data_IF_111927084482
#
_entry.id   IF_111927084482
#
_cell.length_a   1.000
_cell.length_b   1.000
_cell.length_c   1.000
_cell.angle_alpha   90.00
_cell.angle_beta   90.00
_cell.angle_gamma   90.00
#
_symmetry.space_group_name_H-M   'P 1'
#
loop_
_entity.id
_entity.type
_entity.pdbx_description
1 polymer ?
#
# COMPACT_ATOMS: atom_id res chain seq x y z
N UNK A 1 4.59 -20.67 -8.21
CA UNK A 1 4.87 -21.09 -6.73
C UNK A 1 5.86 -21.90 -6.09
N UNK A 2 6.63 -22.13 -5.87
CA UNK A 2 7.21 -23.12 -5.00
C UNK A 2 7.07 -24.25 -4.33
N UNK A 3 6.57 -25.29 -4.86
CA UNK A 3 5.65 -26.23 -4.23
C UNK A 3 5.28 -27.09 -5.26
N UNK A 4 5.02 -28.44 -5.45
CA UNK A 4 4.71 -29.16 -6.24
C UNK A 4 3.15 -29.54 -5.10
N UNK A 5 2.11 -29.47 -6.46
CA UNK A 5 1.00 -29.30 -5.93
C UNK A 5 0.14 -28.71 -7.15
N UNK A 6 -1.09 -29.88 -7.78
CA UNK A 6 -1.76 -29.19 -8.79
C UNK A 6 -2.29 -27.47 -8.55
N UNK A 7 -2.16 -26.54 -9.73
CA UNK A 7 -2.00 -25.68 -9.97
C UNK A 7 -3.49 -25.40 -9.86
N UNK A 8 -3.51 -24.66 -7.84
CA UNK A 8 -5.04 -24.34 -8.21
C UNK A 8 -5.48 -22.80 -8.37
N UNK A 9 -5.20 -22.16 -9.99
CA UNK A 9 -5.62 -21.40 -10.24
C UNK A 9 -6.52 -21.28 -11.18
N UNK A 10 -7.73 -21.39 -10.78
CA UNK A 10 -9.05 -20.70 -10.99
C UNK A 10 -9.56 -19.85 -10.42
N UNK A 11 -9.35 -18.47 -10.92
CA UNK A 11 -9.20 -18.07 -12.48
C UNK A 11 -7.44 -17.84 -12.27
N UNK A 12 -7.19 -17.87 -13.62
CA UNK A 12 -5.33 -17.64 -13.38
C UNK A 12 -5.34 -17.06 -12.82
N UNK A 13 -3.82 -16.87 -12.45
CA UNK A 13 -3.31 -16.76 -11.42
C UNK A 13 -2.76 -15.07 -11.16
N UNK A 14 -3.28 -14.28 -12.31
CA UNK A 14 -3.10 -13.22 -12.94
C UNK A 14 -4.62 -12.23 -12.41
N UNK A 15 -5.01 -12.78 -12.43
CA UNK A 15 -7.16 -12.47 -12.02
C UNK A 15 -7.08 -13.08 -10.88
N UNK A 16 -6.93 -13.80 -10.27
CA UNK A 16 -6.89 -14.24 -8.66
C UNK A 16 -6.60 -12.60 -7.64
N UNK A 17 -7.15 -12.50 -6.56
CA UNK A 17 -6.79 -11.89 -5.78
C UNK A 17 -5.41 -12.17 -4.95
N UNK A 18 -5.09 -10.97 -4.92
CA UNK A 18 -3.21 -10.58 -4.72
C UNK A 18 -3.17 -11.53 -3.15
N UNK A 19 -2.01 -12.36 -3.12
CA UNK A 19 -2.06 -13.21 -1.54
C UNK A 19 -1.55 -12.64 -0.61
N UNK A 20 -1.46 -11.27 -0.76
CA UNK A 20 -1.33 -10.23 0.17
C UNK A 20 -2.66 -10.35 1.47
N UNK A 21 -1.72 -10.87 2.98
CA UNK A 21 -2.69 -10.96 3.91
C UNK A 21 -2.96 -12.28 4.33
N UNK A 22 -2.86 -13.32 3.07
CA UNK A 22 -3.21 -14.56 3.01
C UNK A 22 -2.39 -15.45 4.24
N UNK A 23 -1.11 -15.25 4.56
CA UNK A 23 -0.23 -15.82 5.07
C UNK A 23 0.80 -14.74 5.61
N UNK A 24 0.88 -14.29 7.05
CA UNK A 24 1.84 -13.65 7.51
C UNK A 24 3.20 -13.95 7.35
N UNK A 25 3.46 -15.41 7.18
CA UNK A 25 4.87 -16.04 6.61
C UNK A 25 5.34 -15.77 4.92
N UNK A 26 4.26 -15.48 4.69
CA UNK A 26 4.53 -15.17 2.96
C UNK A 26 4.86 -14.08 2.60
N UNK A 27 4.27 -12.84 3.72
CA UNK A 27 4.35 -11.62 3.67
C UNK A 27 5.65 -11.10 4.17
N UNK A 28 5.95 -11.62 5.27
CA UNK A 28 7.41 -11.50 5.68
C UNK A 28 8.45 -11.93 4.68
N UNK A 29 8.62 -13.04 4.09
CA UNK A 29 8.95 -13.47 3.31
C UNK A 29 9.28 -12.58 1.83
N UNK A 30 8.04 -11.80 1.91
CA UNK A 30 8.27 -10.90 0.48
C UNK A 30 8.81 -9.64 0.94
N UNK A 31 8.37 -9.53 2.02
CA UNK A 31 8.90 -7.85 3.20
C UNK A 31 10.47 -8.16 2.76
N UNK A 32 10.87 -9.11 3.88
CA UNK A 32 12.22 -9.48 3.59
C UNK A 32 13.48 -9.34 1.88
N UNK A 33 12.77 -10.35 1.01
CA UNK A 33 13.49 -10.27 -0.44
C UNK A 33 13.01 -8.31 -0.94
N UNK A 34 12.03 -7.89 -0.47
CA UNK A 34 11.90 -6.04 -0.68
C UNK A 34 13.41 -5.74 -0.21
N UNK A 35 13.92 -5.36 1.13
CA UNK A 35 14.76 -5.33 1.93
C UNK A 35 16.02 -5.86 1.59
N UNK A 36 16.17 -7.20 0.33
CA UNK A 36 17.98 -7.50 -0.13
C UNK A 36 18.48 -6.47 -0.46
N UNK A 37 20.07 -5.83 -0.19
CA UNK A 37 21.26 -5.31 -0.83
C UNK A 37 21.94 -6.45 -1.10
N UNK A 38 22.67 -6.17 -2.27
CA UNK A 38 23.58 -6.75 -2.74
C UNK A 38 24.59 -5.31 -2.86
N UNK A 39 26.25 -5.56 -3.22
CA UNK A 39 26.81 -4.38 -2.99
C UNK A 39 27.48 -4.65 -4.43
N UNK A 40 27.77 -3.49 -4.82
CA UNK A 40 28.66 -3.49 -6.50
C UNK A 40 30.21 -2.87 -6.60
N UNK A 41 31.03 -2.86 -7.11
CA UNK A 41 32.18 -2.59 -7.25
C UNK A 41 31.96 -1.78 -8.52
N UNK A 42 32.72 -0.47 -8.67
CA UNK A 42 33.22 0.64 -9.43
C UNK A 42 34.38 0.58 -10.35
N UNK A 43 34.33 0.44 -11.81
CA UNK A 43 35.60 0.13 -12.44
C UNK A 43 35.88 1.57 -13.29
N UNK A 44 36.80 1.81 -13.22
CA UNK A 44 37.06 3.19 -13.53
C UNK A 44 37.23 3.58 -15.12
N UNK A 45 36.59 4.49 -15.77
CA UNK A 45 36.66 4.65 -17.13
C UNK A 45 38.23 4.50 -17.90
N UNK A 46 38.35 4.15 -19.09
CA UNK A 46 39.37 4.28 -20.20
C UNK A 46 38.66 4.73 -21.40
N UNK A 47 39.88 5.76 -22.47
CA UNK A 47 39.73 6.24 -23.49
C UNK A 47 39.62 5.02 -24.62
N UNK A 48 39.71 3.86 -24.84
CA UNK A 48 39.53 3.05 -25.34
C UNK A 48 37.88 2.12 -25.39
N UNK A 49 36.95 2.40 -26.04
CA UNK A 49 35.96 1.26 -25.74
C UNK A 49 36.08 -0.30 -25.18
N UNK A 50 35.50 -0.47 -24.01
CA UNK A 50 35.98 -1.85 -23.39
C UNK A 50 34.97 -2.47 -24.22
N UNK A 51 35.06 -3.73 -23.72
CA UNK A 51 34.70 -5.48 -24.37
C UNK A 51 32.33 -4.67 -24.17
N UNK A 52 32.67 -4.17 -22.63
CA UNK A 52 31.29 -4.03 -22.01
C UNK A 52 30.93 -2.70 -23.17
N UNK A 53 31.33 -1.57 -23.02
CA UNK A 53 30.99 -0.99 -24.23
C UNK A 53 30.32 -1.28 -25.83
N UNK A 54 31.26 -1.80 -26.07
CA UNK A 54 30.68 -2.53 -27.56
C UNK A 54 29.82 -3.80 -27.82
N UNK A 55 29.76 -4.17 -26.51
CA UNK A 55 28.50 -5.36 -25.84
C UNK A 55 27.62 -4.22 -26.16
N UNK A 56 27.65 -3.58 -25.13
CA UNK A 56 26.50 -2.31 -25.11
C UNK A 56 25.83 -1.91 -26.34
N UNK A 57 26.37 -1.58 -27.45
CA UNK A 57 26.56 -1.36 -29.07
C UNK A 57 25.53 -2.39 -29.89
N UNK A 58 25.73 -3.46 -29.52
CA UNK A 58 25.36 -5.27 -29.93
C UNK A 58 23.68 -5.19 -29.06
N UNK A 59 23.62 -4.96 -27.68
CA UNK A 59 22.66 -4.98 -27.09
C UNK A 59 21.59 -4.23 -27.38
N UNK A 60 21.81 -2.87 -27.40
CA UNK A 60 20.72 -1.46 -28.02
C UNK A 60 20.67 -1.61 -29.66
N UNK A 61 21.32 -2.67 -30.56
CA UNK A 61 21.00 -2.56 -31.77
C UNK A 61 19.53 -2.58 -32.02
N UNK A 62 18.94 -1.95 -33.35
CA UNK A 62 18.24 -2.55 -33.63
C UNK A 62 18.08 -3.65 -34.69
N UNK A 63 19.32 -4.46 -34.83
CA UNK A 63 19.45 -5.86 -35.34
C UNK A 63 19.34 -7.44 -34.73
N UNK A 64 19.74 -6.89 -33.12
CA UNK A 64 19.68 -7.74 -32.16
C UNK A 64 18.66 -7.45 -31.51
N UNK A 65 17.82 -6.72 -31.23
CA UNK A 65 16.43 -5.49 -30.57
C UNK A 65 16.55 -6.61 -29.53
N UNK A 66 17.71 -6.80 -28.49
CA UNK A 66 17.50 -7.12 -26.92
C UNK A 66 16.45 -6.39 -25.99
N UNK A 67 16.54 -4.68 -26.77
CA UNK A 67 15.98 -3.66 -26.12
C UNK A 67 14.21 -3.49 -26.40
N UNK A 68 13.99 -4.33 -26.82
CA UNK A 68 12.71 -4.91 -27.69
C UNK A 68 11.67 -4.79 -25.64
N UNK A 69 12.56 -6.26 -25.56
CA UNK A 69 12.32 -6.88 -24.04
C UNK A 69 13.03 -6.57 -22.87
N UNK A 70 14.31 -6.19 -22.73
CA UNK A 70 14.91 -5.99 -21.87
C UNK A 70 15.22 -4.67 -21.51
N UNK A 71 14.58 -4.14 -21.26
CA UNK A 71 14.49 -2.12 -21.48
C UNK A 71 15.54 -2.19 -19.60
N UNK A 72 16.23 -0.90 -19.58
CA UNK A 72 16.82 -0.57 -19.37
C UNK A 72 15.49 0.83 -18.24
N UNK A 73 15.87 1.08 -16.58
CA UNK A 73 16.86 0.27 -16.10
C UNK A 73 16.62 -0.99 -15.20
N UNK A 74 16.04 -1.75 -15.50
CA UNK A 74 15.42 -2.99 -14.59
C UNK A 74 16.09 -4.18 -15.92
N UNK A 75 16.59 -4.19 -16.88
CA UNK A 75 16.83 -4.73 -18.13
C UNK A 75 15.45 -5.74 -18.27
N UNK A 76 14.55 -5.42 -18.07
CA UNK A 76 13.01 -6.25 -18.45
C UNK A 76 11.88 -5.21 -18.76
N UNK A 77 10.92 -5.35 -19.27
CA UNK A 77 9.36 -4.72 -19.64
C UNK A 77 8.57 -5.63 -18.34
N UNK A 78 9.00 -6.31 -17.68
CA UNK A 78 8.05 -7.45 -16.91
C UNK A 78 6.58 -8.25 -17.18
N UNK A 79 6.82 -8.12 -18.75
CA UNK A 79 5.63 -8.81 -19.60
C UNK A 79 5.81 -9.65 -19.76
N UNK A 80 4.85 -10.88 -19.97
CA UNK A 80 4.92 -12.19 -20.67
C UNK A 80 5.23 -12.29 -22.53
N UNK A 81 5.58 -12.98 -22.58
CA UNK A 81 6.33 -12.93 -24.18
C UNK A 81 6.28 -14.77 -24.66
N UNK A 82 5.43 -15.04 -25.35
CA UNK A 82 5.79 -16.00 -26.21
C UNK A 82 6.60 -17.00 -26.86
N UNK A 83 7.72 -17.66 -26.07
CA UNK A 83 8.58 -18.26 -27.11
C UNK A 83 8.49 -19.33 -27.32
N UNK A 84 8.95 -19.83 -28.83
CA UNK A 84 8.76 -21.14 -29.13
C UNK A 84 9.73 -22.16 -28.41
N UNK A 85 9.35 -23.21 -27.97
CA UNK A 85 10.46 -24.03 -26.98
C UNK A 85 10.60 -25.16 -28.05
N UNK A 86 11.65 -26.03 -27.33
CA UNK A 86 11.89 -27.41 -28.39
C UNK A 86 10.93 -28.29 -28.09
N UNK A 87 10.53 -28.82 -29.00
CA UNK A 87 9.10 -29.80 -29.34
C UNK A 87 7.67 -28.51 -29.68
N UNK A 88 8.20 -27.99 -30.08
CA UNK A 88 6.80 -26.76 -30.74
C UNK A 88 5.41 -26.63 -29.47
N UNK A 89 6.16 -26.61 -28.31
CA UNK A 89 5.12 -26.08 -27.22
C UNK A 89 5.50 -24.74 -27.11
N UNK A 90 4.37 -23.46 -27.41
CA UNK A 90 4.88 -21.92 -27.11
C UNK A 90 4.33 -21.68 -25.81
N UNK A 91 5.17 -21.40 -24.77
CA UNK A 91 5.20 -20.93 -23.48
C UNK A 91 5.32 -19.34 -23.69
N UNK A 92 4.12 -18.84 -22.47
CA UNK A 92 4.21 -17.43 -21.82
C UNK A 92 5.06 -17.36 -21.19
N UNK A 93 6.01 -16.51 -21.10
CA UNK A 93 7.33 -16.69 -19.90
C UNK A 93 7.50 -15.37 -19.54
N UNK A 94 7.80 -14.59 -18.28
CA UNK A 94 7.71 -13.38 -17.59
C UNK A 94 9.28 -12.80 -18.41
N UNK A 95 9.65 -11.89 -18.80
CA UNK A 95 10.98 -11.41 -19.33
C UNK A 95 12.06 -11.15 -17.98
N UNK A 96 12.98 -12.23 -17.48
CA UNK A 96 13.27 -12.11 -16.67
C UNK A 96 14.28 -11.05 -16.44
N UNK A 97 14.53 -10.19 -15.68
CA UNK A 97 16.04 -8.72 -15.35
C UNK A 97 17.06 -9.79 -15.95
N UNK A 98 18.06 -8.84 -16.75
CA UNK A 98 19.06 -9.22 -16.67
C UNK A 98 20.76 -8.79 -15.65
N UNK A 99 20.24 -7.98 -14.70
CA UNK A 99 20.86 -7.69 -13.92
C UNK A 99 21.35 -8.89 -13.19
N UNK A 100 22.29 -9.07 -13.07
CA UNK A 100 23.55 -9.19 -12.00
C UNK A 100 23.24 -11.31 -12.54
N UNK A 101 23.14 -11.64 -13.83
CA UNK A 101 23.30 -12.99 -14.64
C UNK A 101 24.84 -13.29 -14.27
N UNK A 102 25.91 -12.67 -14.18
CA UNK A 102 27.24 -13.44 -13.76
C UNK A 102 26.86 -14.09 -12.28
N UNK A 103 25.97 -13.82 -11.28
CA UNK A 103 26.07 -15.18 -10.07
C UNK A 103 24.95 -15.97 -10.70
N UNK A 104 23.73 -15.89 -11.83
CA UNK A 104 22.45 -16.80 -12.00
C UNK A 104 22.65 -17.56 -12.37
N UNK A 105 23.78 -18.71 -12.98
CA UNK A 105 23.83 -19.87 -13.44
C UNK A 105 23.11 -20.55 -12.77
N UNK A 106 22.35 -21.90 -13.47
CA UNK A 106 22.06 -21.76 -15.05
C UNK A 106 20.93 -21.07 -15.52
N UNK A 107 21.23 -20.88 -16.77
CA UNK A 107 20.16 -19.95 -17.27
C UNK A 107 19.00 -20.66 -17.98
N UNK A 108 18.29 -19.59 -18.24
CA UNK A 108 16.57 -20.00 -18.68
C UNK A 108 16.08 -20.61 -17.62
N UNK A 109 14.25 -20.60 -18.13
CA UNK A 109 13.60 -20.96 -16.99
C UNK A 109 13.29 -22.24 -16.73
N UNK A 110 13.90 -23.04 -16.85
CA UNK A 110 14.30 -24.93 -16.59
C UNK A 110 15.78 -25.24 -16.32
N UNK A 111 16.86 -23.96 -16.70
CA UNK A 111 18.30 -24.13 -16.11
C UNK A 111 18.82 -25.02 -16.95
N UNK A 112 18.46 -24.98 -18.27
CA UNK A 112 19.06 -26.23 -19.60
C UNK A 112 20.38 -25.35 -19.45
N UNK A 113 20.57 -24.27 -19.66
CA UNK A 113 22.62 -23.77 -20.20
C UNK A 113 23.12 -23.49 -19.16
N UNK A 114 24.43 -23.81 -19.51
CA UNK A 114 25.37 -23.53 -18.25
C UNK A 114 26.36 -22.06 -18.17
N UNK A 115 26.22 -21.62 -19.38
CA UNK A 115 26.75 -20.19 -19.69
C UNK A 115 25.55 -19.30 -20.79
N UNK A 116 25.66 -18.10 -20.60
CA UNK A 116 25.46 -17.07 -21.34
C UNK A 116 25.43 -17.09 -22.97
N UNK A 117 26.88 -17.93 -23.69
CA UNK A 117 26.92 -17.86 -24.54
C UNK A 117 26.39 -19.42 -25.39
N UNK A 118 25.41 -20.77 -24.53
CA UNK A 118 24.72 -21.17 -24.55
C UNK A 118 23.53 -20.80 -25.01
N UNK A 119 23.15 -19.68 -24.35
CA UNK A 119 21.91 -19.31 -24.26
C UNK A 119 21.67 -17.98 -25.59
N UNK A 120 22.69 -17.30 -25.57
CA UNK A 120 22.65 -16.32 -26.86
C UNK A 120 22.90 -16.67 -28.34
N UNK A 121 23.41 -18.12 -27.92
CA UNK A 121 23.49 -19.23 -29.40
C UNK A 121 22.05 -19.58 -30.08
N UNK A 122 21.25 -19.72 -29.46
CA UNK A 122 19.80 -20.65 -29.31
C UNK A 122 18.44 -19.79 -29.21
N UNK A 123 18.86 -18.60 -27.93
CA UNK A 123 17.09 -18.33 -27.65
C UNK A 123 16.76 -17.23 -28.50
N UNK A 124 17.84 -16.39 -29.65
CA UNK A 124 16.93 -16.15 -30.50
C UNK A 124 15.99 -16.64 -31.53
N UNK A 125 16.37 -18.16 -31.39
CA UNK A 125 15.59 -18.71 -32.45
C UNK A 125 14.05 -19.51 -31.90
N UNK A 126 14.23 -18.91 -31.00
CA UNK A 126 13.40 -19.17 -30.03
C UNK A 126 11.92 -18.23 -29.97
N UNK A 127 12.29 -16.93 -30.31
CA UNK A 127 11.45 -16.09 -30.49
C UNK A 127 11.31 -15.95 -32.30
N UNK A 128 9.93 -16.14 -32.15
CA UNK A 128 8.74 -16.25 -33.38
C UNK A 128 9.37 -14.93 -34.02
N UNK A 129 9.62 -14.53 -35.49
CA UNK A 129 10.14 -13.82 -36.75
C UNK A 129 11.14 -13.13 -36.41
N UNK A 130 11.91 -13.57 -35.00
CA UNK A 130 13.47 -13.26 -34.51
C UNK A 130 14.49 -14.20 -35.21
N UNK A 131 15.35 -13.41 -35.93
CA UNK A 131 16.55 -14.17 -36.82
C UNK A 131 18.08 -12.95 -36.41
N UNK A 132 18.34 -13.65 -35.27
CA UNK A 132 19.95 -13.68 -34.99
C UNK A 132 20.64 -13.43 -35.98
N UNK A 133 21.62 -12.30 -36.56
CA UNK A 133 23.15 -12.79 -37.58
C UNK A 133 23.63 -13.47 -36.46
N UNK A 134 24.40 -14.36 -37.37
CA UNK A 134 25.72 -15.31 -36.54
C UNK A 134 27.09 -14.28 -35.74
N UNK A 135 26.91 -13.93 -34.74
CA UNK A 135 27.64 -13.36 -34.49
C UNK A 135 29.18 -13.59 -34.18
N UNK A 136 29.78 -13.01 -34.71
CA UNK A 136 31.39 -13.33 -34.73
C UNK A 136 31.74 -13.66 -33.39
N UNK A 137 32.48 -14.27 -33.16
CA UNK A 137 33.38 -15.29 -31.96
C UNK A 137 33.50 -13.61 -30.75
N UNK A 138 34.01 -12.65 -31.66
CA UNK A 138 34.41 -11.44 -30.64
C UNK A 138 33.32 -10.47 -30.13
N UNK A 139 32.26 -10.45 -31.15
CA UNK A 139 31.02 -9.82 -30.63
C UNK A 139 30.25 -10.68 -29.98
N UNK A 140 29.91 -11.86 -29.94
CA UNK A 140 29.28 -12.72 -28.92
C UNK A 140 30.60 -12.72 -27.87
N UNK A 141 31.39 -12.65 -27.29
CA UNK A 141 32.47 -12.20 -25.82
C UNK A 141 31.61 -10.88 -25.78
N UNK A 142 32.09 -10.07 -26.54
CA UNK A 142 31.51 -8.29 -25.93
C UNK A 142 30.01 -8.06 -25.91
N UNK A 143 29.40 -9.14 -26.12
CA UNK A 143 27.97 -8.84 -25.68
C UNK A 143 28.24 -9.32 -23.94
N UNK A 144 28.66 -10.99 -24.02
CA UNK A 144 28.32 -11.77 -22.78
C UNK A 144 29.37 -10.95 -21.84
N UNK A 145 30.19 -10.05 -21.96
CA UNK A 145 30.70 -9.44 -20.93
C UNK A 145 29.88 -7.77 -20.44
N UNK A 146 29.37 -7.14 -21.65
CA UNK A 146 28.34 -6.42 -21.25
C UNK A 146 26.97 -7.10 -20.40
N UNK A 147 26.50 -8.24 -20.83
CA UNK A 147 25.62 -9.13 -20.04
C UNK A 147 25.79 -9.09 -18.77
N UNK A 148 27.38 -9.27 -18.37
CA UNK A 148 28.06 -9.83 -17.07
C UNK A 148 28.07 -8.82 -16.04
N UNK A 149 28.39 -7.80 -17.18
CA UNK A 149 29.10 -6.08 -15.77
C UNK A 149 27.44 -5.24 -16.01
N UNK A 150 26.31 -6.19 -15.94
CA UNK A 150 24.75 -5.37 -15.92
C UNK A 150 24.65 -5.83 -14.38
N UNK A 151 25.12 -4.80 -13.29
CA UNK A 151 24.60 -5.01 -12.21
C UNK A 151 23.83 -4.31 -11.46
N UNK A 152 22.64 -4.50 -11.03
CA UNK A 152 21.98 -3.57 -10.38
C UNK A 152 22.68 -2.46 -9.76
N UNK A 153 22.20 -1.17 -10.42
CA UNK A 153 22.54 0.28 -9.66
C UNK A 153 22.60 0.38 -8.46
N UNK A 154 22.91 0.77 -7.73
CA UNK A 154 23.28 1.78 -6.32
C UNK A 154 21.64 2.49 -5.55
N UNK A 155 21.38 3.11 -6.68
CA UNK A 155 20.41 4.29 -6.48
C UNK A 155 19.10 3.69 -7.28
N UNK A 156 19.08 2.28 -7.86
CA UNK A 156 17.48 2.10 -7.84
C UNK A 156 17.06 1.52 -6.76
N UNK A 157 16.35 2.38 -6.29
CA UNK A 157 15.11 1.94 -5.54
C UNK A 157 14.13 1.56 -5.98
N UNK A 158 13.52 0.47 -5.79
CA UNK A 158 12.57 0.10 -6.50
C UNK A 158 11.48 1.07 -5.62
N UNK A 159 11.12 1.97 -5.81
CA UNK A 159 10.32 2.96 -4.90
C UNK A 159 8.78 1.67 -5.02
N UNK A 160 8.88 1.42 -3.88
CA UNK A 160 7.49 0.47 -3.72
C UNK A 160 6.43 1.07 -3.86
N UNK A 161 6.02 0.98 -5.41
CA UNK A 161 4.52 0.76 -5.61
C UNK A 161 3.76 0.20 -5.39
N UNK A 162 3.21 0.18 -3.94
CA UNK A 162 2.79 -0.65 -3.05
C UNK A 162 3.08 -1.11 -1.70
N UNK A 163 4.58 -0.65 -0.71
CA UNK A 163 4.16 -0.73 0.19
C UNK A 163 4.97 0.42 1.15
N UNK A 164 4.40 1.45 2.31
CA UNK A 164 5.11 2.29 2.77
C UNK A 164 5.53 1.62 4.03
N UNK A 165 6.68 0.87 4.29
CA UNK A 165 7.09 0.78 5.08
C UNK A 165 8.04 0.44 5.60
N UNK A 166 8.36 1.73 6.83
CA UNK A 166 9.41 2.36 7.46
C UNK A 166 10.74 1.11 8.02
N UNK A 167 11.34 1.08 8.11
CA UNK A 167 12.77 -0.10 8.33
C UNK A 167 12.34 -0.25 10.04
N UNK A 168 11.89 -1.42 10.21
CA UNK A 168 12.28 -1.90 11.92
C UNK A 168 13.21 -1.27 12.86
N UNK A 169 13.54 -0.40 13.36
CA UNK A 169 14.40 -0.27 14.60
C UNK A 169 14.09 -1.43 15.24
N UNK A 170 15.44 -2.25 15.78
CA UNK A 170 15.37 -3.18 17.15
C UNK A 170 14.39 -1.87 18.11
N UNK A 171 13.01 -2.50 18.29
CA UNK A 171 12.56 -1.40 19.22
C UNK A 171 12.55 -2.27 20.76
N UNK A 172 13.06 -1.04 21.41
CA UNK A 172 12.24 -1.11 22.37
C UNK A 172 10.50 -0.70 23.59
N UNK A 173 10.13 -1.67 23.91
CA UNK A 173 8.81 -2.02 23.92
C UNK A 173 7.97 -1.18 22.69
N UNK A 174 6.93 -1.37 21.98
CA UNK A 174 6.59 -0.90 21.23
C UNK A 174 5.80 -0.03 21.89
N UNK A 175 5.93 1.40 21.56
CA UNK A 175 5.31 2.50 22.32
C UNK A 175 3.87 2.45 21.84
N UNK A 176 3.36 2.77 23.02
CA UNK A 176 1.58 2.40 22.81
C UNK A 176 1.46 3.29 21.61
N UNK A 177 0.51 3.22 20.88
CA UNK A 177 0.17 3.46 19.60
C UNK A 177 -1.28 3.31 18.99
N UNK A 178 -2.00 4.33 18.79
CA UNK A 178 -3.60 3.76 18.56
C UNK A 178 -3.60 4.21 17.48
N UNK A 179 -4.86 3.91 16.25
CA UNK A 179 -5.46 4.43 15.54
C UNK A 179 -6.72 5.07 16.23
N UNK A 180 -7.14 6.16 15.39
CA UNK A 180 -9.04 6.40 15.38
C UNK A 180 -9.33 7.42 14.10
N UNK A 181 -10.22 6.88 13.72
CA UNK A 181 -11.00 7.72 12.41
C UNK A 181 -12.93 7.78 12.82
N UNK A 182 -13.20 9.02 12.36
CA UNK A 182 -14.51 9.88 12.57
C UNK A 182 -14.81 9.37 11.06
N UNK A 183 -16.31 9.34 11.11
CA UNK A 183 -17.25 9.98 9.65
C UNK A 183 -18.38 10.43 10.46
N UNK A 184 -18.93 11.74 9.50
CA UNK A 184 -19.92 12.54 10.17
C UNK A 184 -20.96 12.43 8.76
N UNK A 185 -22.37 12.25 9.02
CA UNK A 185 -23.09 13.26 8.14
C UNK A 185 -24.60 13.59 8.99
N UNK A 186 -25.09 14.65 8.38
CA UNK A 186 -26.08 15.02 8.83
C UNK A 186 -27.76 15.00 7.86
N UNK A 187 -28.46 14.67 8.26
CA UNK A 187 -29.69 14.33 7.72
C UNK A 187 -30.80 14.97 8.09
N UNK A 188 -31.24 16.25 7.18
CA UNK A 188 -32.17 17.13 6.99
C UNK A 188 -33.52 16.53 7.17
N UNK A 189 -34.64 16.34 8.41
CA UNK A 189 -36.02 16.57 8.84
C UNK A 189 -36.70 17.16 7.50
N UNK A 190 -36.89 16.72 6.25
CA UNK A 190 -37.95 16.98 4.90
C UNK A 190 -39.64 17.70 6.05
N UNK A 191 -39.33 18.93 5.42
CA UNK A 191 -40.69 19.17 5.39
C UNK A 191 -41.95 18.01 4.23
N UNK A 192 -43.25 17.77 5.56
CA UNK A 192 -44.13 16.75 4.77
C UNK A 192 -44.58 17.90 3.36
N UNK A 193 -44.32 17.51 2.21
CA UNK A 193 -44.92 18.15 0.88
C UNK A 193 -45.99 16.88 0.89
N UNK A 194 -47.21 16.82 1.48
CA UNK A 194 -48.54 16.21 0.86
C UNK A 194 -49.43 17.12 2.00
N UNK A 195 -51.02 17.57 0.97
CA UNK A 195 -52.35 17.70 1.39
C UNK A 195 -52.87 18.45 2.27
N UNK A 196 -53.45 19.45 2.36
CA UNK A 196 -54.88 20.25 2.73
C UNK A 196 -54.76 20.05 4.15
N UNK A 197 -55.78 21.41 3.96
CA UNK A 197 -55.83 22.26 5.04
C UNK A 197 -55.90 22.36 6.79
N UNK A 198 -56.25 23.83 6.73
CA UNK A 198 -56.03 24.33 8.14
C UNK A 198 -56.05 23.48 9.34
N UNK A 199 -54.72 23.46 9.64
CA UNK A 199 -54.53 23.65 11.08
C UNK A 199 -53.62 24.55 11.72
N UNK A 200 -53.82 25.89 12.43
CA UNK A 200 -52.99 26.33 13.02
C UNK A 200 -52.53 25.78 14.04
N UNK A 201 -50.88 25.56 14.41
CA UNK A 201 -50.00 25.54 15.85
C UNK A 201 -49.61 24.01 15.35
N UNK A 202 -49.05 23.55 14.59
CA UNK A 202 -48.16 22.77 14.19
C UNK A 202 -46.77 23.48 13.98
N UNK A 203 -45.62 23.42 15.15
CA UNK A 203 -44.75 23.73 15.30
C UNK A 203 -43.73 22.20 14.32
N UNK A 204 -43.27 22.17 13.79
CA UNK A 204 -42.73 20.92 12.94
C UNK A 204 -41.63 21.53 13.54
N UNK A 205 -40.78 20.72 14.28
CA UNK A 205 -39.07 21.62 14.73
C UNK A 205 -38.70 21.34 13.49
N UNK A 206 -38.07 22.53 12.72
CA UNK A 206 -37.12 22.40 12.19
C UNK A 206 -35.48 21.64 12.89
N UNK A 207 -35.14 20.87 12.06
CA UNK A 207 -33.96 20.29 12.87
C UNK A 207 -33.40 18.59 11.76
N UNK A 208 -32.41 17.94 11.67
CA UNK A 208 -32.24 16.78 11.57
C UNK A 208 -31.09 15.76 12.22
N UNK A 209 -30.88 14.33 11.67
CA UNK A 209 -30.00 13.42 12.34
C UNK A 209 -28.39 13.68 12.42
N UNK A 210 -27.66 14.19 13.28
CA UNK A 210 -26.52 13.82 12.76
C UNK A 210 -26.28 12.07 13.39
N UNK A 211 -25.63 11.58 12.00
CA UNK A 211 -24.94 10.09 12.08
C UNK A 211 -23.52 10.13 12.46
N UNK A 212 -22.86 9.45 13.43
CA UNK A 212 -21.37 9.40 13.93
C UNK A 212 -21.60 7.91 13.79
N UNK A 213 -20.10 7.50 12.80
CA UNK A 213 -19.53 6.54 13.27
C UNK A 213 -17.87 6.82 13.46
N UNK A 214 -17.31 5.87 13.77
CA UNK A 214 -15.92 6.05 14.29
C UNK A 214 -15.49 4.32 14.43
N UNK A 215 -14.09 4.46 13.95
CA UNK A 215 -13.18 3.22 14.22
C UNK A 215 -12.00 3.49 15.02
N UNK A 216 -11.52 2.32 15.83
CA UNK A 216 -10.62 2.73 16.93
C UNK A 216 -9.53 1.29 16.68
N UNK A 217 -8.20 1.22 16.60
CA UNK A 217 -7.66 0.30 17.53
C UNK A 217 -6.13 0.46 18.30
N UNK A 218 -5.73 -0.41 18.94
CA UNK A 218 -4.91 0.43 19.90
C UNK A 218 -3.85 -1.20 20.12
N UNK A 219 -2.17 -1.25 20.25
CA UNK A 219 -1.46 -2.42 20.84
C UNK A 219 -1.58 -2.09 22.10
N UNK A 220 -1.92 -1.04 22.85
CA UNK A 220 -2.14 -1.32 24.79
C UNK A 220 -4.05 -1.05 24.74
N UNK A 221 -3.76 -1.55 26.42
CA UNK A 221 -5.31 -1.09 26.28
C UNK A 221 -5.26 0.71 26.78
N UNK A 222 -6.58 1.11 25.98
CA UNK A 222 -6.81 2.65 26.19
C UNK A 222 -8.83 2.58 26.17
N UNK A 223 -8.61 4.07 26.31
CA UNK A 223 -10.20 5.05 26.52
C UNK A 223 -10.12 5.38 25.25
N UNK A 224 -11.30 5.61 24.84
CA UNK A 224 -11.49 6.32 23.73
C UNK A 224 -12.40 7.40 24.23
N UNK A 225 -12.50 8.79 23.78
CA UNK A 225 -13.24 9.99 24.39
C UNK A 225 -13.70 10.66 23.06
N UNK A 226 -15.39 10.91 22.33
CA UNK A 226 -16.15 12.03 21.75
C UNK A 226 -15.98 13.31 22.42
N UNK A 227 -15.54 13.69 21.73
CA UNK A 227 -15.86 15.24 22.14
C UNK A 227 -16.02 16.15 21.25
N UNK A 228 -17.52 17.10 21.17
CA UNK A 228 -17.90 17.82 19.85
C UNK A 228 -17.57 19.44 20.66
N UNK A 229 -17.28 20.10 19.84
CA UNK A 229 -16.91 21.58 20.21
C UNK A 229 -16.85 22.50 19.11
N UNK A 230 -18.13 24.04 19.78
CA UNK A 230 -18.38 24.86 19.20
C UNK A 230 -17.24 25.73 19.07
N UNK A 231 -16.67 26.31 17.69
CA UNK A 231 -15.61 27.31 17.97
C UNK A 231 -15.99 28.32 18.26
N UNK A 232 -17.18 29.26 17.87
CA UNK A 232 -17.63 30.28 18.40
C UNK A 232 -18.06 30.55 19.00
N UNK A 233 -18.32 29.82 20.57
CA UNK A 233 -18.40 29.80 21.74
C UNK A 233 -17.33 29.50 22.37
N UNK A 234 -16.79 28.47 21.74
CA UNK A 234 -15.71 28.26 22.98
C UNK A 234 -16.53 26.49 23.89
N UNK A 235 -17.54 26.46 23.60
CA UNK A 235 -18.78 25.45 24.31
C UNK A 235 -18.07 24.09 23.91
N UNK A 236 -18.17 22.91 24.61
CA UNK A 236 -17.89 21.79 24.46
C UNK A 236 -18.70 20.83 25.31
N UNK A 237 -19.14 19.97 24.30
CA UNK A 237 -19.95 18.94 24.64
C UNK A 237 -18.88 16.99 24.53
N UNK A 238 -19.44 16.37 25.58
CA UNK A 238 -18.78 14.62 25.66
C UNK A 238 -20.11 13.88 25.39
N UNK A 239 -19.36 12.62 25.07
CA UNK A 239 -20.21 11.45 24.75
C UNK A 239 -20.35 10.83 26.08
N UNK A 240 -21.20 10.54 27.11
CA UNK A 240 -20.79 8.90 27.97
C UNK A 240 -21.03 7.69 27.66
N UNK A 241 -20.97 6.64 28.13
CA UNK A 241 -21.10 5.13 27.79
C UNK A 241 -22.54 4.91 27.32
N UNK A 242 -23.72 5.53 27.13
CA UNK A 242 -24.65 5.19 27.26
C UNK A 242 -25.33 6.22 26.00
N UNK A 243 -24.34 6.97 25.19
CA UNK A 243 -24.23 7.85 24.07
C UNK A 243 -25.12 9.05 24.64
N UNK A 244 -25.07 9.40 25.52
CA UNK A 244 -25.81 10.55 25.92
C UNK A 244 -24.81 12.00 25.84
N UNK A 245 -25.13 12.73 25.51
CA UNK A 245 -24.71 14.12 25.09
C UNK A 245 -24.36 15.32 26.48
N UNK A 246 -23.79 15.68 26.73
CA UNK A 246 -23.66 16.25 27.94
C UNK A 246 -22.77 17.43 27.74
N UNK A 247 -23.11 18.27 28.74
CA UNK A 247 -21.75 19.47 28.66
C UNK A 247 -20.80 19.51 28.87
N UNK A 248 -19.48 19.40 28.61
CA UNK A 248 -18.17 19.47 28.99
C UNK A 248 -17.89 20.98 29.69
N UNK A 249 -17.34 21.41 30.91
CA UNK A 249 -16.51 22.09 31.24
C UNK A 249 -15.10 21.71 31.85
N UNK A 250 -14.32 22.44 30.19
CA UNK A 250 -12.76 22.74 30.57
C UNK A 250 -12.20 22.08 31.44
N UNK A 251 -11.50 21.32 31.81
CA UNK A 251 -10.47 20.61 33.15
C UNK A 251 -11.21 19.68 34.03
N UNK A 252 -12.16 19.71 33.57
CA UNK A 252 -13.70 18.54 34.70
C UNK A 252 -13.36 17.38 34.30
N UNK A 253 -12.75 16.64 35.30
CA UNK A 253 -12.96 14.67 34.65
C UNK A 253 -14.88 14.41 33.97
N UNK A 254 -14.59 13.34 32.99
CA UNK A 254 -15.48 12.61 32.06
C UNK A 254 -15.20 11.39 31.62
N UNK A 255 -15.77 10.71 32.07
CA UNK A 255 -15.95 9.29 31.36
C UNK A 255 -15.70 8.77 30.02
N UNK A 256 -14.79 7.91 29.95
CA UNK A 256 -14.59 8.19 28.45
C UNK A 256 -15.69 7.37 27.86
N UNK A 257 -16.26 7.37 26.38
CA UNK A 257 -17.30 6.98 25.72
C UNK A 257 -16.86 5.27 25.74
N UNK A 258 -15.75 4.39 25.41
CA UNK A 258 -15.21 2.89 25.34
C UNK A 258 -13.94 3.05 25.64
N UNK A 259 -14.06 2.19 26.91
CA UNK A 259 -12.87 1.32 27.98
C UNK A 259 -12.69 0.04 26.73
N UNK A 260 -11.41 0.07 26.71
CA UNK A 260 -10.62 -1.38 26.78
C UNK A 260 -9.49 -1.62 27.59
N UNK A 261 -9.73 -2.78 28.42
CA UNK A 261 -8.67 -3.25 29.47
C UNK A 261 -7.60 -4.27 28.50
N UNK A 262 -7.99 -4.92 27.12
CA UNK A 262 -6.61 -4.94 26.49
C UNK A 262 -6.48 -4.48 25.53
N UNK A 263 -5.03 -4.50 24.18
CA UNK A 263 -5.21 -4.34 22.96
C UNK A 263 -6.22 -4.67 22.01
N UNK A 264 -6.71 -3.72 21.43
CA UNK A 264 -8.08 -4.38 20.38
C UNK A 264 -7.40 -3.86 18.65
N UNK A 265 -7.80 -4.81 18.27
CA UNK A 265 -7.69 -4.96 16.63
C UNK A 265 -8.82 -3.88 16.16
N UNK A 266 -8.67 -3.14 15.02
CA UNK A 266 -10.17 -2.52 14.31
C UNK A 266 -11.15 -3.14 14.68
N UNK A 267 -12.00 -1.80 15.27
CA UNK A 267 -13.66 -2.19 15.69
C UNK A 267 -14.04 -0.86 15.05
N UNK A 268 -15.57 -0.90 14.42
CA UNK A 268 -16.29 0.44 13.86
C UNK A 268 -17.15 0.47 15.15
N UNK A 269 -17.80 1.65 15.10
CA UNK A 269 -18.94 1.45 16.09
C UNK A 269 -19.31 2.72 14.90
N UNK A 270 -21.10 1.92 14.96
CA UNK A 270 -21.66 3.23 14.02
C UNK A 270 -23.13 3.21 15.33
N UNK A 271 -23.31 4.99 15.84
CA UNK A 271 -24.01 5.20 17.07
C UNK A 271 -25.11 5.36 16.67
N UNK A 272 -26.26 5.28 17.78
CA UNK A 272 -27.64 5.92 17.27
C UNK A 272 -27.57 7.50 16.62
N UNK A 273 -28.93 7.75 15.77
CA UNK A 273 -28.77 9.08 15.33
C UNK A 273 -29.17 9.91 16.33
N UNK A 274 -28.27 11.42 16.13
CA UNK A 274 -28.48 12.23 17.58
C UNK A 274 -29.64 13.31 16.62
N UNK A 275 -30.66 13.42 17.27
CA UNK A 275 -31.68 14.39 17.14
C UNK A 275 -31.28 15.94 17.04
N UNK A 276 -30.97 16.16 15.69
CA UNK A 276 -30.64 18.49 16.32
C UNK A 276 -31.75 18.90 16.23
N UNK A 277 -31.95 19.61 17.19
CA UNK A 277 -33.53 21.03 16.52
C UNK A 277 -32.55 22.15 15.88
N UNK A 278 -32.82 22.30 14.61
CA UNK A 278 -31.81 23.12 13.87
C UNK A 278 -31.99 25.01 13.75
N UNK A 279 -33.15 25.25 14.73
CA UNK A 279 -34.30 26.35 14.89
C UNK A 279 -32.68 27.19 15.79
N UNK A 280 -31.84 26.79 16.27
CA UNK A 280 -30.91 27.60 17.39
C UNK A 280 -29.30 27.30 16.49
N UNK A 281 -29.20 26.42 15.83
CA UNK A 281 -27.54 26.24 15.22
C UNK A 281 -27.70 26.41 14.01
N UNK A 282 -28.24 26.95 13.04
CA UNK A 282 -28.76 27.05 11.61
C UNK A 282 -27.23 27.97 11.34
N UNK A 283 -26.31 27.01 10.33
CA UNK A 283 -24.65 28.15 10.21
C UNK A 283 -23.92 27.63 10.67
N UNK A 284 -23.81 26.99 11.88
CA UNK A 284 -22.93 26.82 12.85
C UNK A 284 -21.86 26.12 12.90
N UNK A 285 -20.73 26.26 12.91
CA UNK A 285 -19.92 25.31 12.55
C UNK A 285 -19.27 25.00 14.10
N UNK A 286 -19.50 23.50 13.97
CA UNK A 286 -19.01 22.35 14.74
C UNK A 286 -17.85 21.61 14.68
N UNK A 287 -17.01 21.33 15.52
CA UNK A 287 -15.65 19.81 15.33
C UNK A 287 -15.52 18.50 16.25
N UNK A 288 -16.42 17.58 15.50
CA UNK A 288 -16.06 16.68 16.51
C UNK A 288 -14.62 15.55 16.47
N UNK A 289 -14.34 15.76 17.78
CA UNK A 289 -13.15 15.17 18.17
C UNK A 289 -13.31 13.86 18.93
N UNK A 290 -11.69 12.70 18.05
CA UNK A 290 -11.88 11.42 18.58
C UNK A 290 -10.73 11.45 19.23
N UNK A 291 -10.28 11.09 20.63
CA UNK A 291 -9.05 11.28 21.11
C UNK A 291 -9.16 9.72 21.65
N UNK A 292 -8.29 9.38 21.59
CA UNK A 292 -7.45 7.99 21.98
C UNK A 292 -6.62 7.79 22.68
N UNK A 293 -6.74 7.50 24.35
CA UNK A 293 -5.38 7.48 24.82
C UNK A 293 -4.60 6.63 25.63
N UNK A 294 -3.74 6.22 26.55
CA UNK A 294 -3.53 4.85 27.20
C UNK A 294 -5.08 4.40 28.24
N UNK A 295 -5.34 3.61 28.39
CA UNK A 295 -6.48 3.36 29.86
C UNK A 295 -5.82 3.93 30.88
N UNK A 296 -7.25 5.03 31.88
CA UNK A 296 -7.24 5.45 32.47
C UNK A 296 -6.18 7.30 32.51
N UNK A 297 -5.62 7.28 31.03
CA UNK A 297 -4.90 8.27 31.47
C UNK A 297 -6.03 9.88 30.95
N UNK A 298 -5.89 11.05 31.19
CA UNK A 298 -6.77 11.94 30.76
C UNK A 298 -6.56 12.31 29.26
N UNK A 299 -7.66 12.97 28.80
CA UNK A 299 -7.97 13.42 27.34
C UNK A 299 -7.05 14.62 27.26
N UNK A 300 -6.59 15.51 28.78
CA UNK A 300 -6.66 16.88 28.49
C UNK A 300 -5.22 16.93 28.75
N UNK A 301 -4.35 15.74 28.58
CA UNK A 301 -3.03 15.42 28.75
C UNK A 301 -2.55 14.87 27.13
N UNK A 302 -2.06 16.23 26.47
CA UNK A 302 -1.77 15.83 25.13
C UNK A 302 -0.78 15.00 25.02
N UNK A 303 0.21 15.16 25.82
CA UNK A 303 1.59 14.04 25.95
C UNK A 303 0.92 12.62 25.69
N UNK A 304 -0.09 12.00 26.60
CA UNK A 304 -0.74 10.94 26.48
C UNK A 304 -1.96 10.61 25.27
N UNK A 305 -1.69 11.36 24.54
CA UNK A 305 -2.85 11.08 23.25
C UNK A 305 -1.82 9.40 22.25
N UNK A 306 -2.86 8.73 22.46
CA UNK A 306 -2.14 7.21 21.30
C UNK A 306 -2.72 7.86 19.99
N UNK A 307 -3.96 7.98 19.81
CA UNK A 307 -4.66 8.76 18.43
C UNK A 307 -5.31 10.44 18.31
N UNK A 308 -5.58 10.53 17.54
CA UNK A 308 -6.81 11.49 17.73
C UNK A 308 -7.56 11.95 16.38
N UNK A 309 -7.94 12.13 15.99
CA UNK A 309 -9.23 12.82 14.65
C UNK A 309 -10.15 13.73 14.94
N UNK A 310 -10.09 14.49 13.96
CA UNK A 310 -11.32 15.32 14.25
C UNK A 310 -12.20 15.43 12.57
N UNK A 311 -13.35 16.04 12.82
CA UNK A 311 -13.88 16.23 11.91
C UNK A 311 -14.89 17.29 11.72
N UNK A 312 -15.00 18.25 11.10
CA UNK A 312 -15.38 19.49 11.32
C UNK A 312 -16.93 19.53 10.22
N UNK A 313 -18.47 19.76 11.05
CA UNK A 313 -19.56 19.52 10.54
C UNK A 313 -20.09 21.34 10.72
N UNK A 314 -21.04 21.52 9.69
CA UNK A 314 -22.47 22.50 9.73
C UNK A 314 -23.48 22.05 9.73
N UNK A 315 -24.44 22.55 10.49
CA UNK A 315 -26.02 22.21 11.15
C UNK A 315 -26.92 23.42 10.85
#
# INVERSE_FOLDING_TARGET
GLVSGEDNCTPTCDGAEKNTGRSEALDNLTAFIATLRFGADVTEASDIPSPEQRGEVLFTSTVLNCTECHQAPLYTDNKNHSLRLIEGVTKSINTPTLLNLRHSAPYYHDGRYSTLVEVLKVHPADIKGQNLPDLEAGQLADLVMYLESLDKPDNVRSLPLLSDIEQPAQANPLNAAAVVSIELSFEMWAESADLGEEKAGSTHPEGGDLNVAFTHASNVSFDTYLVIQQPATGAYWYFDTAWKVSSLEIGTAFAPLIEHTESSSFHAHALDPLHVEARQLTNEVFVLHAIVVEKGASPYEIDNWLGYDAQQFEL
#
